data_IF_230619352812
#
_entry.id   IF_230619352812
#
_cell.length_a   1.000
_cell.length_b   1.000
_cell.length_c   1.000
_cell.angle_alpha   90.00
_cell.angle_beta   90.00
_cell.angle_gamma   90.00
#
_symmetry.space_group_name_H-M   'P 1'
#
loop_
_entity.id
_entity.type
_entity.pdbx_description
1 polymer ?
#
# COMPACT_ATOMS: atom_id res chain seq x y z
N UNK A 1 -18.68 -2.59 -15.96
CA UNK A 1 -17.52 -2.02 -16.11
C UNK A 1 -16.32 -2.80 -16.56
N UNK A 2 -16.05 -2.51 -18.23
CA UNK A 2 -14.94 -3.06 -18.56
C UNK A 2 -13.25 -2.59 -18.52
N UNK A 3 -13.65 -1.02 -17.39
CA UNK A 3 -11.91 -0.38 -17.17
C UNK A 3 -12.44 0.39 -15.86
N UNK A 4 -11.25 0.75 -14.93
CA UNK A 4 -11.23 1.24 -14.04
C UNK A 4 -11.19 3.39 -14.38
N UNK A 5 -12.17 3.68 -13.88
CA UNK A 5 -11.80 5.44 -13.99
C UNK A 5 -10.09 5.65 -13.93
N UNK A 6 -9.76 6.55 -15.20
CA UNK A 6 -8.46 7.50 -15.00
C UNK A 6 -8.39 8.95 -14.48
N UNK A 7 -8.45 9.20 -13.55
CA UNK A 7 -8.47 10.46 -12.59
C UNK A 7 -7.47 11.06 -13.44
N UNK A 8 -7.42 12.70 -13.63
CA UNK A 8 -6.28 13.60 -13.24
C UNK A 8 -6.11 14.24 -12.20
N UNK A 9 -4.79 14.11 -11.78
CA UNK A 9 -4.52 14.66 -10.56
C UNK A 9 -4.68 16.11 -10.57
N UNK A 10 -4.31 16.98 -11.21
CA UNK A 10 -4.20 18.04 -11.19
C UNK A 10 -5.70 18.81 -11.67
N UNK A 11 -6.88 17.93 -12.26
CA UNK A 11 -8.43 18.22 -12.17
C UNK A 11 -8.90 17.81 -10.50
N UNK A 12 -8.42 16.87 -9.79
CA UNK A 12 -9.10 16.47 -8.60
C UNK A 12 -8.50 17.93 -7.84
N UNK A 13 -7.12 18.30 -7.49
CA UNK A 13 -6.53 19.17 -7.24
C UNK A 13 -7.52 21.04 -7.42
N UNK A 14 -8.11 20.78 -8.56
CA UNK A 14 -8.55 22.15 -8.92
C UNK A 14 -9.68 22.04 -8.41
N UNK A 15 -10.48 21.21 -7.91
CA UNK A 15 -12.08 20.39 -7.46
C UNK A 15 -12.84 20.20 -8.68
N UNK A 16 -12.44 20.34 -10.03
CA UNK A 16 -13.33 19.68 -11.44
C UNK A 16 -14.33 19.07 -10.92
N UNK A 17 -15.26 19.10 -11.35
CA UNK A 17 -16.70 18.71 -10.78
C UNK A 17 -17.15 17.35 -11.18
N UNK A 18 -16.74 17.19 -12.61
CA UNK A 18 -16.83 16.00 -13.29
C UNK A 18 -15.69 15.05 -12.74
N UNK A 19 -14.31 15.40 -12.25
CA UNK A 19 -13.32 14.45 -11.75
C UNK A 19 -14.05 14.11 -10.49
N UNK A 20 -14.28 15.01 -9.53
CA UNK A 20 -14.99 14.29 -8.33
C UNK A 20 -16.01 13.67 -8.43
N UNK A 21 -16.97 13.77 -9.29
CA UNK A 21 -18.26 12.64 -9.49
C UNK A 21 -17.85 11.45 -10.14
N UNK A 22 -16.64 10.82 -10.86
CA UNK A 22 -15.96 10.20 -11.01
C UNK A 22 -15.05 9.35 -9.86
N UNK A 23 -14.79 10.17 -9.06
CA UNK A 23 -13.50 9.87 -7.77
C UNK A 23 -14.97 8.91 -6.67
N UNK A 24 -15.90 9.58 -6.56
CA UNK A 24 -17.07 9.09 -5.78
C UNK A 24 -17.77 7.99 -6.15
N UNK A 25 -18.03 7.91 -7.41
CA UNK A 25 -18.11 6.57 -8.22
C UNK A 25 -17.50 5.82 -7.65
N UNK A 26 -15.63 5.47 -8.07
CA UNK A 26 -14.88 4.93 -7.68
C UNK A 26 -14.80 4.33 -6.71
N UNK A 27 -14.82 5.27 -5.57
CA UNK A 27 -14.75 4.92 -3.75
C UNK A 27 -15.75 3.98 -3.49
N UNK A 28 -16.94 4.43 -4.07
CA UNK A 28 -18.44 4.09 -3.57
C UNK A 28 -18.78 2.23 -4.13
N UNK A 29 -18.46 2.57 -5.40
CA UNK A 29 -18.48 1.27 -5.85
C UNK A 29 -18.20 0.02 -6.30
N UNK A 30 -16.64 0.46 -6.38
CA UNK A 30 -15.46 0.02 -7.46
C UNK A 30 -14.42 -0.33 -6.37
N UNK A 31 -14.29 0.51 -5.66
CA UNK A 31 -12.92 0.40 -4.58
C UNK A 31 -11.33 0.61 -4.98
N UNK A 32 -11.42 0.85 -6.44
CA UNK A 32 -10.07 0.97 -7.28
C UNK A 32 -10.27 2.20 -8.18
N UNK A 33 -9.72 2.71 -8.68
CA UNK A 33 -9.26 3.96 -9.87
C UNK A 33 -7.89 3.75 -10.20
N UNK A 34 -7.17 4.87 -11.55
CA UNK A 34 -6.25 4.97 -12.06
C UNK A 34 -6.24 6.12 -11.69
N UNK A 35 -4.86 7.01 -11.23
CA UNK A 35 -4.55 8.00 -11.10
C UNK A 35 -3.73 8.47 -12.21
N UNK A 36 -3.20 9.86 -12.85
CA UNK A 36 -2.12 10.51 -13.71
C UNK A 36 -1.90 12.01 -13.56
N UNK A 37 -1.03 12.47 -13.86
CA UNK A 37 -0.58 13.40 -13.82
C UNK A 37 0.28 13.96 -12.32
N UNK A 38 1.26 12.75 -11.96
CA UNK A 38 0.73 13.06 -10.52
C UNK A 38 2.27 14.09 -10.15
N UNK A 39 2.16 14.99 -9.10
CA UNK A 39 3.56 15.90 -8.98
C UNK A 39 4.33 15.09 -8.40
N UNK A 40 5.12 14.16 -9.06
CA UNK A 40 6.32 13.16 -8.34
C UNK A 40 7.02 13.52 -10.34
N UNK A 41 7.93 13.44 -9.85
CA UNK A 41 8.89 12.97 -11.21
C UNK A 41 9.13 12.02 -11.80
N UNK A 42 8.95 12.17 -12.80
CA UNK A 42 9.63 10.64 -13.72
C UNK A 42 10.65 10.14 -13.14
N UNK A 43 11.65 10.98 -12.91
CA UNK A 43 13.30 10.70 -12.79
C UNK A 43 13.28 10.01 -11.37
N UNK A 44 11.88 10.65 -10.27
CA UNK A 44 12.14 10.14 -8.88
C UNK A 44 11.73 8.48 -9.20
N UNK A 45 10.64 8.32 -9.75
CA UNK A 45 9.67 6.86 -9.77
C UNK A 45 10.68 5.96 -10.28
N UNK A 46 11.43 6.13 -11.41
CA UNK A 46 12.35 5.14 -12.01
C UNK A 46 13.53 5.29 -11.36
N UNK A 47 14.50 6.38 -10.50
CA UNK A 47 15.27 5.93 -9.74
C UNK A 47 15.19 5.38 -8.90
N UNK A 48 13.70 5.40 -8.04
CA UNK A 48 13.41 4.70 -6.60
C UNK A 48 13.30 3.13 -7.28
N UNK A 49 12.78 2.91 -8.43
CA UNK A 49 12.78 1.64 -8.81
C UNK A 49 14.62 0.91 -8.99
N UNK A 50 15.21 1.75 -9.58
CA UNK A 50 16.66 1.27 -10.07
C UNK A 50 17.44 1.01 -9.17
N UNK A 51 16.93 1.55 -7.21
CA UNK A 51 17.85 1.24 -6.20
C UNK A 51 17.05 0.18 -5.20
N UNK A 52 16.06 -0.32 -5.64
CA UNK A 52 14.94 -1.22 -5.39
C UNK A 52 15.43 -2.35 -6.04
N UNK A 53 15.65 -2.19 -7.65
CA UNK A 53 16.54 -3.62 -8.43
C UNK A 53 17.56 -4.03 -7.99
N UNK A 54 18.52 -3.00 -7.77
CA UNK A 54 20.10 -3.08 -7.08
C UNK A 54 20.23 -3.98 -5.94
N UNK A 55 19.11 -3.18 -5.08
CA UNK A 55 19.18 -4.36 -3.59
C UNK A 55 18.78 -5.65 -3.74
N UNK A 56 17.67 -5.84 -4.50
CA UNK A 56 16.92 -7.06 -4.62
C UNK A 56 18.11 -8.23 -5.49
N UNK A 57 18.79 -7.27 -6.08
CA UNK A 57 20.04 -8.45 -6.96
C UNK A 57 21.43 -8.81 -5.82
N UNK A 58 21.42 -8.42 -4.76
CA UNK A 58 22.72 -8.56 -3.58
C UNK A 58 22.18 -9.72 -3.63
N UNK A 59 23.45 -10.93 -2.85
CA UNK A 59 23.02 -12.04 -2.28
C UNK A 59 22.67 -11.66 -1.13
N UNK A 60 22.00 -13.17 -0.88
CA UNK A 60 21.05 -13.43 0.58
C UNK A 60 22.06 -12.53 1.50
N UNK A 61 23.26 -13.41 1.57
CA UNK A 61 23.64 -13.01 3.01
C UNK A 61 23.61 -11.43 3.31
N UNK A 62 24.17 -10.33 2.08
CA UNK A 62 23.53 -9.18 1.87
C UNK A 62 22.36 -8.56 2.40
N UNK A 63 21.35 -9.02 1.66
CA UNK A 63 19.88 -9.10 2.24
C UNK A 63 19.37 -8.86 3.56
N UNK A 64 20.23 -10.44 4.34
CA UNK A 64 20.08 -10.67 5.42
C UNK A 64 20.07 -9.40 6.34
N UNK A 65 21.43 -8.63 6.63
CA UNK A 65 22.04 -8.18 7.49
C UNK A 65 20.58 -6.85 7.74
N UNK A 66 20.06 -6.88 6.77
CA UNK A 66 18.81 -6.29 6.65
C UNK A 66 17.68 -7.07 6.71
N UNK A 67 17.01 -7.89 7.67
CA UNK A 67 16.55 -8.46 7.46
C UNK A 67 15.44 -8.38 8.62
N UNK A 68 14.18 -7.87 8.42
CA UNK A 68 12.58 -7.70 8.78
C UNK A 68 12.29 -8.33 10.27
N UNK A 69 13.08 -9.97 9.99
CA UNK A 69 12.73 -10.64 11.18
C UNK A 69 13.72 -10.66 12.59
N UNK A 70 14.75 -9.76 12.71
CA UNK A 70 15.72 -9.34 13.24
C UNK A 70 15.53 -8.13 14.54
N UNK A 71 14.36 -7.76 13.88
CA UNK A 71 13.45 -6.69 14.60
C UNK A 71 12.18 -6.79 14.70
N UNK A 72 11.43 -5.66 16.16
CA UNK A 72 10.23 -6.11 16.50
C UNK A 72 9.43 -5.12 15.42
N UNK A 73 9.63 -4.90 14.39
CA UNK A 73 8.92 -3.87 13.49
C UNK A 73 8.98 -5.03 12.38
N UNK A 74 7.89 -4.23 11.18
CA UNK A 74 8.29 -4.47 9.88
C UNK A 74 8.87 -3.22 8.82
N UNK A 75 10.46 -3.19 9.58
CA UNK A 75 11.59 -2.11 8.41
C UNK A 75 12.46 -3.27 8.16
N UNK A 76 12.79 -3.23 7.07
CA UNK A 76 13.85 -3.40 6.06
C UNK A 76 13.50 -4.99 5.04
N UNK A 77 14.06 -5.90 4.95
CA UNK A 77 14.29 -6.94 4.04
C UNK A 77 13.00 -8.09 4.34
N UNK A 78 12.16 -8.45 3.69
CA UNK A 78 11.49 -10.08 4.44
C UNK A 78 12.11 -11.01 2.57
N UNK A 79 12.26 -12.09 3.16
CA UNK A 79 12.26 -13.03 2.38
C UNK A 79 10.89 -13.29 1.66
N UNK A 80 11.18 -14.21 0.43
CA UNK A 80 10.36 -15.26 -0.17
C UNK A 80 9.32 -15.87 0.82
N UNK A 81 7.87 -16.33 1.12
CA UNK A 81 7.20 -16.61 1.94
C UNK A 81 7.11 -16.32 3.26
N UNK A 82 7.53 -14.97 3.28
CA UNK A 82 7.79 -14.51 5.06
C UNK A 82 6.23 -13.64 5.44
N UNK A 83 5.38 -13.70 4.53
CA UNK A 83 4.41 -12.92 4.26
C UNK A 83 2.92 -14.26 3.98
N UNK A 84 1.77 -14.31 4.81
CA UNK A 84 0.58 -14.59 3.93
C UNK A 84 -0.79 -14.14 4.47
N UNK A 85 -1.24 -13.42 3.64
CA UNK A 85 -2.36 -12.53 3.66
C UNK A 85 -3.13 -13.02 3.53
N UNK A 86 -3.56 -14.26 3.34
CA UNK A 86 -5.23 -15.23 3.31
C UNK A 86 -4.32 -16.61 3.94
N UNK A 87 -4.65 -17.18 4.86
CA UNK A 87 -4.81 -18.31 5.18
C UNK A 87 -5.12 -19.75 4.46
N UNK A 88 -6.08 -19.38 3.64
CA UNK A 88 -6.56 -20.53 2.73
C UNK A 88 -5.82 -20.87 1.45
N UNK A 89 -4.55 -20.21 1.64
CA UNK A 89 -3.51 -20.43 0.19
C UNK A 89 -2.33 -20.33 0.84
N UNK A 90 -1.34 -20.73 -0.27
CA UNK A 90 -0.31 -20.37 -0.25
C UNK A 90 0.84 -19.48 0.80
N UNK A 91 1.39 -19.01 1.68
CA UNK A 91 2.61 -17.96 1.62
C UNK A 91 3.01 -17.30 0.34
N UNK A 92 3.01 -15.96 -0.04
CA UNK A 92 2.82 -14.96 -1.04
C UNK A 92 4.63 -15.21 -1.35
N UNK A 93 4.57 -15.85 -2.75
CA UNK A 93 6.12 -16.09 -3.39
C UNK A 93 6.29 -13.99 -4.08
N UNK A 94 6.77 -13.48 -3.07
CA UNK A 94 7.45 -12.45 -3.00
C UNK A 94 8.50 -11.60 -2.24
N UNK A 95 9.39 -11.31 -2.54
CA UNK A 95 10.38 -10.38 -1.44
C UNK A 95 9.88 -8.98 -1.14
N UNK A 96 10.23 -8.53 -0.24
CA UNK A 96 9.48 -7.34 0.14
C UNK A 96 10.91 -6.48 0.91
N UNK A 97 10.39 -5.14 0.86
CA UNK A 97 11.49 -4.61 1.55
C UNK A 97 10.56 -3.08 1.73
N UNK A 98 10.66 -2.93 3.25
CA UNK A 98 9.76 -2.37 4.34
C UNK A 98 10.27 -0.76 4.66
N UNK A 99 9.61 0.61 4.53
CA UNK A 99 10.83 1.75 4.93
C UNK A 99 8.84 2.02 5.98
N UNK A 100 9.49 2.71 6.83
CA UNK A 100 8.25 3.87 7.30
C UNK A 100 8.73 5.27 7.42
N UNK A 101 7.68 6.56 8.32
CA UNK A 101 8.27 7.81 8.15
C UNK A 101 9.54 7.83 9.20
N UNK A 102 10.17 8.45 8.63
CA UNK A 102 11.59 9.21 9.55
C UNK A 102 10.73 10.26 10.05
N UNK A 103 10.71 10.00 11.77
CA UNK A 103 10.53 10.63 13.01
C UNK A 103 11.25 10.75 13.89
N UNK A 104 10.70 12.26 14.31
CA UNK A 104 11.75 13.16 15.76
C UNK A 104 10.91 12.09 17.13
N UNK A 105 12.26 11.33 17.49
CA UNK A 105 12.58 10.01 18.75
C UNK A 105 11.74 11.11 20.15
N UNK A 106 11.32 12.33 19.82
CA UNK A 106 10.48 12.50 20.87
C UNK A 106 9.32 12.68 21.13
N UNK A 107 8.51 11.81 19.84
CA UNK A 107 6.97 12.03 20.36
C UNK A 107 6.34 10.70 20.76
N UNK A 108 5.63 10.69 21.31
CA UNK A 108 4.68 9.67 22.24
C UNK A 108 4.50 8.24 22.37
N UNK A 109 4.49 8.08 20.53
CA UNK A 109 4.21 7.22 19.78
C UNK A 109 5.72 6.03 19.36
N UNK A 110 6.80 6.73 19.76
CA UNK A 110 8.15 5.93 19.31
C UNK A 110 8.63 4.53 19.49
N UNK A 111 7.62 4.02 20.62
CA UNK A 111 7.89 2.83 20.97
C UNK A 111 6.97 2.15 20.48
N UNK A 112 6.04 2.04 19.16
CA UNK A 112 5.17 1.43 18.83
C UNK A 112 5.69 0.51 17.29
N UNK A 113 5.68 -0.22 16.78
CA UNK A 113 6.24 -1.25 15.98
C UNK A 113 6.26 0.08 14.63
N UNK A 114 5.13 0.37 14.27
CA UNK A 114 4.49 1.38 12.81
C UNK A 114 5.75 2.50 13.23
N UNK A 115 6.28 2.92 14.05
CA UNK A 115 7.11 4.29 14.07
C UNK A 115 8.39 3.86 14.40
N UNK A 116 9.01 2.44 14.18
CA UNK A 116 10.38 1.91 14.60
C UNK A 116 11.57 2.61 13.20
N UNK A 117 12.54 2.64 13.87
CA UNK A 117 13.45 3.39 12.77
C UNK A 117 13.32 2.74 11.47
N UNK A 118 13.46 3.03 10.29
CA UNK A 118 13.81 2.04 9.11
C UNK A 118 15.69 1.59 9.14
N UNK A 119 15.57 0.54 8.65
CA UNK A 119 16.84 -0.37 8.77
C UNK A 119 17.30 0.25 7.39
N UNK A 120 18.63 0.85 7.21
CA UNK A 120 19.05 0.49 5.44
C UNK A 120 20.46 -0.10 5.56
N UNK A 121 20.46 -0.77 4.32
CA UNK A 121 21.95 -1.33 4.03
C UNK A 121 23.19 0.00 4.10
N UNK A 122 24.27 -0.55 4.55
CA UNK A 122 24.97 0.54 5.16
C UNK A 122 26.00 1.01 3.58
N UNK A 123 26.21 0.34 2.60
CA UNK A 123 26.49 0.62 1.28
C UNK A 123 25.70 1.07 0.24
N UNK A 124 24.64 1.61 0.57
CA UNK A 124 23.17 2.09 -0.49
C UNK A 124 22.74 2.92 0.22
N UNK A 125 23.54 4.32 0.41
CA UNK A 125 22.96 5.79 0.78
C UNK A 125 22.35 6.05 0.01
N UNK A 126 22.23 6.20 -1.10
CA UNK A 126 20.90 6.58 -2.57
C UNK A 126 19.76 5.88 -2.04
N UNK A 127 19.38 4.69 -1.78
CA UNK A 127 18.72 3.50 -2.02
C UNK A 127 17.49 4.31 -0.45
N UNK A 128 18.20 4.84 0.07
CA UNK A 128 17.72 5.50 1.75
C UNK A 128 17.05 6.91 1.62
N UNK A 129 18.08 7.62 0.78
CA UNK A 129 17.72 9.21 0.10
C UNK A 129 16.43 9.04 -0.78
N UNK A 130 16.26 8.56 -1.69
CA UNK A 130 15.74 8.21 -2.67
C UNK A 130 14.11 7.56 -2.26
N UNK A 131 13.82 6.90 -1.27
CA UNK A 131 12.81 6.27 -0.07
C UNK A 131 11.91 7.15 0.52
N UNK A 132 12.97 7.51 1.14
CA UNK A 132 12.50 8.90 2.16
C UNK A 132 11.81 10.17 1.14
N UNK A 133 12.63 10.67 0.24
CA UNK A 133 11.95 11.70 -0.77
C UNK A 133 10.41 11.09 -1.18
N UNK A 134 11.08 10.06 -2.18
CA UNK A 134 9.51 9.09 -2.45
C UNK A 134 8.29 8.89 -1.83
N UNK A 135 8.37 8.83 -0.57
CA UNK A 135 7.84 8.56 1.29
C UNK A 135 6.99 10.14 0.68
N UNK A 136 7.76 11.11 0.91
CA UNK A 136 7.02 12.82 0.97
C UNK A 136 6.40 12.57 0.04
N UNK A 137 6.76 12.44 -1.29
CA UNK A 137 5.89 12.86 -2.13
C UNK A 137 4.37 11.80 -2.46
N UNK A 138 4.58 10.29 -2.03
CA UNK A 138 3.67 9.96 -1.72
C UNK A 138 2.52 10.31 -0.77
N UNK A 139 3.26 10.81 0.26
CA UNK A 139 2.15 11.64 1.77
C UNK A 139 1.42 12.41 0.81
N UNK A 140 2.18 13.00 0.67
CA UNK A 140 1.38 14.82 -0.73
C UNK A 140 0.01 14.05 -1.08
N UNK A 141 0.29 13.32 -1.96
CA UNK A 141 -0.54 12.69 -3.11
C UNK A 141 -1.76 11.88 -2.12
N UNK A 142 -1.22 11.33 -1.08
CA UNK A 142 -2.46 10.88 -0.14
C UNK A 142 -3.21 11.70 0.84
N UNK A 143 -2.92 12.62 1.31
CA UNK A 143 -3.35 13.66 1.51
C UNK A 143 -4.29 14.20 0.68
N UNK A 144 -3.98 14.66 -0.68
CA UNK A 144 -4.66 15.34 -1.42
C UNK A 144 -5.97 14.66 -1.87
N UNK A 145 -5.55 13.13 -2.37
CA UNK A 145 -6.87 12.14 -2.24
C UNK A 145 -7.96 12.17 -1.17
N UNK A 146 -7.07 11.94 -0.23
CA UNK A 146 -8.05 11.94 1.12
C UNK A 146 -9.32 13.05 1.29
N UNK A 147 -9.08 14.10 1.26
CA UNK A 147 -9.63 15.41 1.02
C UNK A 147 -10.64 15.36 -0.19
N UNK A 148 -10.13 15.49 -1.03
CA UNK A 148 -11.03 14.87 -2.03
C UNK A 148 -12.28 14.14 -2.29
N UNK A 149 -11.82 12.59 -1.66
CA UNK A 149 -12.90 11.97 -1.07
C UNK A 149 -14.09 12.01 -0.17
N UNK A 150 -13.18 12.55 0.95
CA UNK A 150 -13.78 13.84 2.17
C UNK A 150 -14.99 14.83 1.61
N UNK A 151 -14.40 15.23 0.35
CA UNK A 151 -15.35 16.58 -0.05
C UNK A 151 -16.39 15.81 -1.07
N UNK A 152 -16.31 14.62 -2.20
CA UNK A 152 -16.98 13.90 -2.79
C UNK A 152 -17.86 13.47 -1.75
N UNK A 153 -17.61 13.28 -1.11
CA UNK A 153 -18.84 12.45 -0.31
C UNK A 153 -19.96 13.23 0.97
N UNK A 154 -19.36 14.50 0.89
CA UNK A 154 -19.83 15.46 1.09
C UNK A 154 -19.42 15.57 3.06
N UNK A 155 -18.58 15.29 3.11
CA UNK A 155 -17.81 15.53 4.53
C UNK A 155 -17.15 16.52 4.23
N UNK A 156 -16.56 16.94 5.63
CA UNK A 156 -15.64 18.24 5.75
C UNK A 156 -13.98 17.79 5.36
N UNK A 157 -13.90 18.96 3.72
CA UNK A 157 -12.47 18.21 3.40
C UNK A 157 -11.49 17.68 4.24
N UNK A 158 -11.08 18.13 5.51
CA UNK A 158 -9.79 17.83 6.34
C UNK A 158 -10.39 16.40 7.25
N UNK A 159 -12.04 16.27 7.06
CA UNK A 159 -12.65 14.98 8.00
C UNK A 159 -11.63 13.59 8.11
N UNK A 160 -11.03 13.61 7.01
CA UNK A 160 -10.22 12.16 7.26
C UNK A 160 -8.85 12.49 7.47
N UNK A 161 -7.70 13.89 6.59
CA UNK A 161 -7.02 14.04 6.45
C UNK A 161 -5.64 14.59 7.58
N UNK A 162 -7.02 15.32 8.89
CA UNK A 162 -6.65 15.77 10.03
C UNK A 162 -5.74 14.92 10.69
N UNK A 163 -6.07 13.55 10.45
CA UNK A 163 -5.77 12.50 11.49
C UNK A 163 -4.38 11.73 10.86
N UNK A 164 -3.48 12.11 9.88
CA UNK A 164 -2.27 11.89 9.12
C UNK A 164 -1.24 12.97 9.37
N UNK A 165 -1.03 13.37 10.79
CA UNK A 165 -0.33 14.71 10.68
C UNK A 165 0.94 13.50 11.59
N UNK A 166 0.74 12.38 11.98
CA UNK A 166 1.75 11.31 12.41
C UNK A 166 1.22 9.61 11.75
N UNK A 167 1.65 9.64 10.31
CA UNK A 167 0.91 8.76 9.72
C UNK A 167 1.32 7.38 10.18
N UNK A 168 0.84 6.07 10.31
CA UNK A 168 1.36 4.65 10.29
C UNK A 168 1.67 4.22 9.05
N UNK A 169 2.19 5.16 8.26
CA UNK A 169 2.54 4.44 6.64
C UNK A 169 3.74 3.69 6.57
N UNK A 170 3.40 3.13 4.96
CA UNK A 170 4.72 2.56 4.88
C UNK A 170 4.95 2.07 3.42
N UNK A 171 6.00 2.39 3.13
CA UNK A 171 6.59 2.21 1.95
C UNK A 171 7.48 1.33 1.79
N UNK A 172 6.48 0.40 0.46
CA UNK A 172 7.02 -1.16 0.65
C UNK A 172 7.31 -0.91 -1.61
N UNK A 173 8.40 -1.90 -1.22
CA UNK A 173 8.86 -2.59 -2.82
C UNK A 173 8.99 -4.32 -2.86
N UNK A 174 7.92 -4.58 -3.36
CA UNK A 174 7.88 -6.09 -3.92
C UNK A 174 8.70 -6.34 -5.42
N UNK A 175 9.53 -7.54 -4.94
CA UNK A 175 9.94 -8.43 -6.11
C UNK A 175 9.30 -9.64 -5.98
N UNK A 176 8.37 -9.53 -7.57
CA UNK A 176 8.32 -11.01 -7.97
C UNK A 176 9.09 -11.61 -8.68
N UNK A 177 9.74 -12.90 -8.56
CA UNK A 177 10.18 -13.62 -9.12
C UNK A 177 9.90 -14.14 -10.79
N UNK A 178 10.35 -14.07 -11.91
CA UNK A 178 10.20 -15.02 -12.89
C UNK A 178 8.99 -16.40 -12.39
N UNK A 179 8.02 -16.73 -12.65
CA UNK A 179 7.30 -17.69 -12.59
C UNK A 179 6.47 -17.98 -13.82
N UNK A 180 6.80 -19.11 -14.56
CA UNK A 180 5.95 -18.58 -15.80
C UNK A 180 5.06 -19.72 -15.55
N UNK A 181 5.12 -20.39 -14.48
CA UNK A 181 3.98 -21.76 -14.62
C UNK A 181 3.65 -21.68 -12.92
N UNK A 182 2.59 -21.75 -12.36
CA UNK A 182 2.28 -21.33 -10.94
C UNK A 182 2.25 -23.05 -11.00
N UNK A 183 3.03 -23.95 -10.02
CA UNK A 183 3.13 -25.65 -9.89
C UNK A 183 2.11 -26.24 -9.32
N UNK A 184 1.12 -25.43 -8.59
CA UNK A 184 0.45 -25.33 -7.11
C UNK A 184 -0.95 -24.35 -7.81
N UNK A 185 -1.98 -25.40 -7.51
CA UNK A 185 -3.20 -24.75 -7.65
C UNK A 185 -3.15 -23.80 -5.99
N UNK A 186 -3.48 -22.61 -5.99
CA UNK A 186 -3.03 -21.78 -4.73
C UNK A 186 -1.89 -20.69 -4.66
N UNK A 187 -1.27 -21.26 -5.77
CA UNK A 187 -0.15 -19.94 -5.23
C UNK A 187 -0.32 -18.82 -6.35
N UNK A 188 0.35 -17.79 -5.04
CA UNK A 188 0.19 -16.56 -5.95
C UNK A 188 1.09 -15.40 -5.16
N UNK A 189 1.00 -14.63 -6.40
CA UNK A 189 2.33 -13.42 -6.47
C UNK A 189 2.26 -12.80 -4.92
N UNK A 190 0.66 -12.59 -4.75
CA UNK A 190 -0.30 -12.25 -3.06
C UNK A 190 -1.60 -13.12 -3.28
N UNK A 191 -2.01 -13.89 -2.46
CA UNK A 191 -3.06 -14.31 -2.24
C UNK A 191 -4.30 -13.09 -2.65
N UNK A 192 -5.51 -13.77 -2.52
CA UNK A 192 -6.85 -12.74 -2.64
C UNK A 192 -7.07 -12.26 -1.34
N UNK A 193 -7.11 -11.18 -1.33
CA UNK A 193 -7.28 -10.06 0.25
C UNK A 193 -7.81 -8.81 0.06
N UNK A 194 -7.96 -8.11 0.46
CA UNK A 194 -8.31 -6.72 0.39
C UNK A 194 -6.99 -5.71 1.16
N UNK A 195 -6.59 -4.77 1.11
CA UNK A 195 -5.82 -4.03 2.03
C UNK A 195 -6.07 -3.48 3.28
N UNK A 196 -5.23 -3.62 4.55
CA UNK A 196 -5.87 -3.48 5.58
C UNK A 196 -5.99 -1.96 6.33
N UNK A 197 -5.07 -1.29 5.61
CA UNK A 197 -5.24 0.05 6.02
C UNK A 197 -6.05 0.89 5.51
N UNK A 198 -5.91 2.24 4.65
CA UNK A 198 -7.15 2.83 4.06
C UNK A 198 -6.52 3.26 3.27
N UNK A 199 -5.91 4.18 2.33
CA UNK A 199 -5.20 3.98 1.06
C UNK A 199 -3.89 3.68 1.00
N UNK A 200 -4.03 2.72 -0.74
CA UNK A 200 -2.63 2.52 -1.15
C UNK A 200 -2.83 3.02 -2.84
N UNK A 201 -1.51 3.58 -2.88
CA UNK A 201 -0.73 4.43 -3.98
C UNK A 201 0.13 3.42 -4.48
N UNK A 202 -0.73 2.38 -5.85
CA UNK A 202 0.64 1.43 -5.84
C UNK A 202 1.26 1.58 -7.19
N UNK A 203 2.71 2.17 -7.59
CA UNK A 203 3.82 2.37 -8.45
C UNK A 203 4.09 0.58 -9.10
N UNK A 204 3.97 0.95 -10.00
CA UNK A 204 3.88 -0.73 -11.09
C UNK A 204 5.10 -0.30 -12.54
N UNK A 205 5.71 -1.54 -12.41
CA UNK A 205 6.41 -1.18 -13.80
C UNK A 205 5.70 -2.55 -15.00
N UNK A 206 5.11 -1.86 -16.09
CA UNK A 206 4.30 -2.73 -17.17
C UNK A 206 3.00 -4.32 -16.95
N UNK A 207 2.96 -4.88 -17.06
CA UNK A 207 2.00 -5.79 -16.43
C UNK A 207 2.25 -6.40 -14.99
N UNK A 208 1.19 -5.73 -14.03
CA UNK A 208 1.63 -6.40 -12.50
C UNK A 208 1.12 -7.39 -12.27
N UNK A 209 0.36 -8.33 -13.08
CA UNK A 209 -0.83 -9.60 -12.66
C UNK A 209 -1.78 -9.07 -11.93
N UNK A 210 -1.85 -8.11 -11.07
CA UNK A 210 -3.26 -7.52 -10.38
C UNK A 210 -4.69 -7.74 -11.34
N UNK A 211 -5.47 -8.42 -10.24
CA UNK A 211 -7.06 -8.51 -10.93
C UNK A 211 -7.42 -8.13 -9.30
N UNK A 212 -8.83 -7.56 -9.59
CA UNK A 212 -9.82 -7.05 -9.01
C UNK A 212 -11.15 -8.07 -8.52
N UNK A 213 -11.52 -7.97 -7.67
CA UNK A 213 -13.06 -8.87 -7.88
C UNK A 213 -13.86 -8.01 -8.14
N UNK A 214 -15.02 -7.98 -9.45
CA UNK A 214 -16.02 -7.04 -9.43
C UNK A 214 -16.99 -7.34 -8.95
N UNK A 215 -18.02 -6.59 -8.80
CA UNK A 215 -19.36 -6.94 -7.81
C UNK A 215 -20.23 -8.02 -8.46
N UNK A 216 -19.76 -8.17 -9.95
CA UNK A 216 -20.73 -9.63 -10.53
C UNK A 216 -19.76 -10.76 -10.36
N UNK A 217 -18.53 -11.12 -9.19
CA UNK A 217 -17.86 -11.82 -8.79
C UNK A 217 -17.03 -12.15 -9.93
N UNK A 218 -16.81 -11.11 -11.27
CA UNK A 218 -15.67 -11.78 -12.16
C UNK A 218 -14.14 -11.23 -11.64
N UNK A 219 -13.22 -11.50 -12.03
CA UNK A 219 -12.32 -10.93 -11.92
C UNK A 219 -11.44 -9.95 -13.06
N UNK A 220 -11.41 -8.84 -12.97
CA UNK A 220 -10.65 -7.75 -13.72
C UNK A 220 -9.14 -7.61 -13.72
N UNK A 221 -8.52 -7.90 -14.89
CA UNK A 221 -7.40 -7.84 -15.15
C UNK A 221 -7.15 -5.97 -14.91
N UNK A 222 -6.47 -5.80 -14.06
CA UNK A 222 -5.78 -4.19 -13.97
C UNK A 222 -4.87 -3.68 -14.48
N UNK A 223 -4.65 -2.64 -15.59
CA UNK A 223 -3.31 -2.20 -15.81
C UNK A 223 -3.19 -0.67 -15.68
N UNK A 224 -2.04 -0.25 -15.32
CA UNK A 224 -1.40 0.89 -15.58
C UNK A 224 -0.44 1.36 -16.69
N UNK A 225 -0.66 2.67 -17.11
CA UNK A 225 -0.03 2.94 -18.57
C UNK A 225 1.70 3.85 -17.43
N UNK A 226 2.41 3.97 -18.53
CA UNK A 226 3.64 3.66 -17.72
C UNK A 226 3.74 5.47 -16.43
N UNK A 227 2.42 6.32 -17.01
CA UNK A 227 2.23 7.47 -16.39
C UNK A 227 0.79 7.43 -15.49
N UNK A 228 0.67 6.61 -15.06
CA UNK A 228 -0.15 6.21 -14.43
C UNK A 228 0.03 5.38 -13.12
N UNK A 229 -0.46 5.54 -11.93
CA UNK A 229 -0.51 4.59 -10.53
C UNK A 229 -1.97 3.98 -10.48
N UNK A 230 -1.93 2.82 -9.80
CA UNK A 230 -3.45 2.56 -9.40
C UNK A 230 -3.50 3.21 -7.92
N UNK A 231 -4.62 3.03 -7.57
CA UNK A 231 -5.32 3.60 -6.29
C UNK A 231 -6.23 2.84 -5.53
N UNK A 232 -5.92 1.81 -4.45
CA UNK A 232 -7.45 1.64 -3.78
C UNK A 232 -7.74 1.88 -2.64
N UNK A 233 -8.43 1.38 -2.22
CA UNK A 233 -9.14 1.80 -0.15
C UNK A 233 -9.16 0.04 0.42
N UNK A 234 -8.62 0.64 1.39
CA UNK A 234 -8.64 -0.41 2.50
C UNK A 234 -9.70 -1.09 3.22
N UNK A 235 -9.98 -2.01 4.14
CA UNK A 235 -11.09 -2.55 4.82
C UNK A 235 -10.92 -1.40 6.39
N UNK A 236 -9.90 -0.44 6.75
CA UNK A 236 -9.75 0.41 7.69
C UNK A 236 -10.79 2.03 7.15
N UNK A 237 -10.44 1.86 6.13
CA UNK A 237 -11.18 3.29 5.40
C UNK A 237 -12.58 2.61 5.28
N UNK A 238 -12.75 1.93 5.07
CA UNK A 238 -14.09 0.95 4.21
C UNK A 238 -14.81 1.03 6.05
N UNK A 239 -14.45 0.90 6.79
CA UNK A 239 -14.89 1.26 8.20
C UNK A 239 -15.02 2.27 9.05
N UNK A 240 -14.08 3.17 8.77
CA UNK A 240 -14.17 4.82 9.13
C UNK A 240 -15.01 5.24 8.30
N UNK A 241 -15.64 5.28 7.34
CA UNK A 241 -16.11 5.51 6.60
C UNK A 241 -17.72 5.16 6.34
N UNK A 242 -18.10 4.32 7.62
CA UNK A 242 -19.16 3.57 7.70
C UNK A 242 -19.84 2.69 6.70
N UNK A 243 -18.71 1.81 6.30
CA UNK A 243 -19.15 1.39 4.77
C UNK A 243 -19.42 2.17 3.51
N UNK A 244 -19.33 3.34 3.52
CA UNK A 244 -19.62 4.39 2.14
C UNK A 244 -18.87 4.05 1.17
N UNK A 245 -17.46 3.95 1.34
CA UNK A 245 -16.02 3.56 0.43
C UNK A 245 -15.86 2.12 0.98
N UNK A 246 -15.73 1.64 -0.42
CA UNK A 246 -15.39 0.17 -0.86
C UNK A 246 -13.98 -0.37 -0.51
N UNK A 247 -13.38 -1.24 -0.05
CA UNK A 247 -12.39 -2.02 0.20
C UNK A 247 -12.85 -3.61 -0.67
N UNK A 248 -11.86 -3.35 -1.82
CA UNK A 248 -12.49 -4.48 -2.64
C UNK A 248 -11.40 -5.53 -2.73
N UNK A 249 -11.57 -6.63 -2.74
CA UNK A 249 -10.96 -8.21 -3.08
C UNK A 249 -9.83 -8.28 -4.59
N UNK A 250 -8.80 -7.85 -3.89
CA UNK A 250 -8.01 -8.57 -5.30
C UNK A 250 -6.48 -9.17 -5.05
N UNK A 251 -5.96 -9.70 -6.22
CA UNK A 251 -4.69 -10.72 -5.78
C UNK A 251 -4.01 -10.52 -7.06
N UNK A 252 -2.58 -10.67 -6.94
CA UNK A 252 -1.59 -10.55 -7.31
C UNK A 252 -0.97 -12.18 -8.45
N UNK A 253 -1.29 -12.40 -9.16
CA UNK A 253 -0.84 -13.46 -10.33
C UNK A 253 0.54 -13.72 -10.38
N UNK A 254 1.05 -14.70 -10.67
CA UNK A 254 2.27 -14.99 -11.16
C UNK A 254 2.86 -14.11 -12.33
N UNK A 255 3.87 -13.52 -13.19
CA UNK A 255 4.25 -13.35 -14.61
C UNK A 255 5.27 -14.06 -14.69
N UNK A 256 5.38 -14.30 -16.50
CA UNK A 256 6.91 -14.74 -16.89
C UNK A 256 7.86 -14.27 -16.43
N UNK A 257 8.48 -13.07 -16.36
CA UNK A 257 9.16 -11.89 -16.12
C UNK A 257 9.23 -11.32 -14.55
N UNK A 258 10.27 -11.48 -14.09
CA UNK A 258 10.36 -10.69 -12.99
C UNK A 258 10.03 -9.42 -12.99
N UNK A 259 9.12 -8.80 -11.63
CA UNK A 259 8.70 -7.02 -12.05
C UNK A 259 8.74 -6.91 -10.48
N UNK A 260 8.72 -5.71 -10.14
CA UNK A 260 8.69 -4.93 -9.03
C UNK A 260 7.11 -4.30 -9.37
N UNK A 261 7.01 -3.62 -7.75
CA UNK A 261 6.04 -2.71 -7.69
C UNK A 261 5.99 -2.24 -6.38
N UNK A 262 5.65 -1.12 -6.13
CA UNK A 262 6.04 -0.07 -4.92
C UNK A 262 4.88 0.36 -4.66
N UNK A 263 3.85 0.01 -3.32
CA UNK A 263 3.08 -0.04 -2.69
C UNK A 263 3.23 1.10 -1.86
N UNK A 264 2.72 1.97 -1.13
CA UNK A 264 2.75 3.26 -0.56
C UNK A 264 1.38 2.85 0.05
N UNK A 265 1.42 2.39 1.57
CA UNK A 265 0.09 1.82 2.42
C UNK A 265 0.14 3.55 3.33
N UNK A 266 -1.16 4.12 3.32
CA UNK A 266 -1.15 5.00 3.89
C UNK A 266 -1.92 4.68 4.66
N UNK A 267 -2.06 5.11 6.00
CA UNK A 267 -2.47 4.86 7.56
C UNK A 267 -2.66 6.46 8.27
N UNK A 268 -3.76 6.14 9.21
CA UNK A 268 -3.74 7.63 10.29
C UNK A 268 -3.30 7.27 11.34
N UNK A 269 -3.00 8.36 12.27
CA UNK A 269 -2.14 8.29 13.65
C UNK A 269 -2.83 7.16 13.92
N UNK A 270 -1.83 6.33 15.11
CA UNK A 270 -2.32 5.07 15.99
C UNK A 270 -3.76 5.01 16.80
N UNK A 271 -3.68 6.37 17.09
CA UNK A 271 -5.03 6.90 18.42
C UNK A 271 -6.26 7.06 17.68
N UNK A 272 -6.10 7.17 16.24
CA UNK A 272 -7.31 7.59 15.19
C UNK A 272 -8.49 6.38 15.53
N UNK A 273 -9.76 7.32 16.30
CA UNK A 273 -10.39 6.15 16.55
C UNK A 273 -11.49 6.23 14.92
N UNK A 274 -11.73 4.56 14.44
CA UNK A 274 -11.95 4.39 12.85
C UNK A 274 -13.38 3.85 13.24
N UNK A 275 -14.20 3.68 14.32
CA UNK A 275 -15.29 3.03 14.38
C UNK A 275 -15.58 2.35 15.81
N UNK A 276 -16.52 1.51 15.69
CA UNK A 276 -16.67 0.71 17.24
C UNK A 276 -17.27 -1.15 16.59
N UNK A 277 -16.77 -1.85 17.19
CA UNK A 277 -16.87 -3.39 17.55
C UNK A 277 -18.64 -3.39 17.61
N UNK A 278 -18.67 -4.92 17.54
CA UNK A 278 -20.17 -5.39 17.79
C UNK A 278 -21.17 -5.23 19.14
N UNK A 279 -20.36 -5.12 20.02
CA UNK A 279 -20.00 -4.46 21.23
C UNK A 279 -19.98 -2.95 22.07
N UNK A 280 -20.10 -2.54 20.71
CA UNK A 280 -20.07 -0.77 20.75
C UNK A 280 -18.43 0.02 21.36
N UNK A 281 -17.84 -1.16 21.55
CA UNK A 281 -16.22 -0.96 21.78
C UNK A 281 -15.63 0.25 20.70
N UNK A 282 -14.55 1.16 21.24
CA UNK A 282 -13.96 1.86 20.35
C UNK A 282 -13.14 1.51 19.66
N UNK A 283 -12.41 1.35 18.22
CA UNK A 283 -11.15 0.66 17.57
C UNK A 283 -10.65 1.62 17.00
N UNK A 284 -9.15 1.36 17.43
CA UNK A 284 -8.74 1.99 17.08
C UNK A 284 -7.59 2.12 16.06
N UNK A 285 -7.43 2.88 15.46
CA UNK A 285 -6.63 2.66 13.94
C UNK A 285 -5.25 1.41 14.07
N UNK A 286 -4.45 1.85 14.89
CA UNK A 286 -3.15 1.34 15.61
C UNK A 286 -3.49 0.00 15.88
N UNK A 287 -4.86 -0.72 16.90
CA UNK A 287 -4.95 -1.62 17.30
C UNK A 287 -5.33 -2.62 16.17
N UNK A 288 -5.89 -2.04 15.43
CA UNK A 288 -6.64 -2.50 14.27
C UNK A 288 -5.72 -3.32 13.33
N UNK A 289 -4.66 -2.07 13.44
CA UNK A 289 -3.76 -2.74 12.26
C UNK A 289 -2.47 -3.74 12.68
N UNK A 290 -2.49 -3.64 14.15
CA UNK A 290 -1.44 -4.70 15.11
C UNK A 290 -2.49 -5.99 14.85
N UNK A 291 -3.44 -5.67 14.73
CA UNK A 291 -4.14 -7.15 14.70
C UNK A 291 -4.34 -8.04 13.56
N UNK A 292 -4.17 -7.33 12.25
CA UNK A 292 -4.21 -7.62 11.49
C UNK A 292 -2.46 -8.21 10.60
N UNK A 293 -1.48 -7.44 10.94
CA UNK A 293 -0.18 -7.89 11.05
C UNK A 293 0.30 -9.33 11.75
N UNK A 294 -0.24 -9.08 13.00
CA UNK A 294 -0.08 -10.25 14.18
C UNK A 294 -0.55 -11.76 13.02
N UNK A 295 -1.51 -11.72 12.27
CA UNK A 295 -1.67 -12.67 11.61
C UNK A 295 -1.88 -12.88 10.34
N UNK A 296 -0.86 -11.64 9.76
CA UNK A 296 -0.54 -11.73 8.20
C UNK A 296 1.24 -12.62 7.94
N UNK A 297 2.43 -12.25 8.97
CA UNK A 297 3.45 -11.91 9.04
C UNK A 297 4.20 -13.18 9.82
N UNK A 298 4.48 -14.02 9.15
CA UNK A 298 5.38 -15.74 10.05
C UNK A 298 5.75 -15.75 10.91
N UNK A 299 6.98 -14.40 10.77
CA UNK A 299 8.11 -14.46 11.46
C UNK A 299 7.15 -14.31 13.65
N UNK A 300 5.77 -13.15 13.08
CA UNK A 300 5.03 -12.66 14.40
C UNK A 300 4.12 -13.78 14.77
N UNK A 301 3.95 -15.41 13.94
CA UNK A 301 2.66 -15.58 14.21
C UNK A 301 3.70 -17.18 15.23
N UNK A 302 4.36 -17.21 15.51
CA UNK A 302 5.19 -18.34 16.53
C UNK A 302 5.93 -17.60 17.87
#
# INVERSE_FOLDING_TARGET
MNDLYTLDFELLRSNDITSLGKLKESVTKIGFLKLKNLPISKSIIETTFKEYKTFFSKSINEKNKVNMKFTNSNRGWGESKSEQVNSNYMPDLKEMYDSGPVLNFSHKFKNLPYYAKNIWPNDMPELRKISENFYSNCSEIGLLILKKIAKSLNYSENYFSDKFDLPMALLRCNYYHAKPFLTQKNEFGIAPHTDYGCLTLLFTQSDNGLEIKQPNGKWLKVQAKKDEIIVNFGDMLELWSNKKIKATLHKVNGTKNSRYSIPFFFNPRHDTLIGKDKNNRDIFAGDYLAYKYDTTYRHKMN
#
